data_IF_634766016913
#
_entry.id   IF_634766016913
#
_cell.length_a   1.000
_cell.length_b   1.000
_cell.length_c   1.000
_cell.angle_alpha   90.00
_cell.angle_beta   90.00
_cell.angle_gamma   90.00
#
_symmetry.space_group_name_H-M   'P 1'
#
loop_
_entity.id
_entity.type
_entity.pdbx_description
1 polymer ?
#
# COMPACT_ATOMS: atom_id res chain seq x y z
N UNK A 1 26.15 5.67 12.99
CA UNK A 1 25.29 4.58 12.54
C UNK A 1 24.09 5.78 11.72
N UNK A 2 24.25 6.58 11.10
CA UNK A 2 23.41 7.15 10.63
C UNK A 2 22.83 7.07 9.15
N UNK A 3 23.77 6.79 8.04
CA UNK A 3 23.58 6.42 6.80
C UNK A 3 22.74 5.08 6.74
N UNK A 4 22.95 4.18 7.66
CA UNK A 4 22.47 2.52 7.71
C UNK A 4 21.18 3.02 7.74
N UNK A 5 20.22 3.69 8.20
CA UNK A 5 18.83 3.75 8.44
C UNK A 5 18.37 4.54 6.96
N UNK A 6 19.11 5.78 6.42
CA UNK A 6 18.34 6.31 5.24
C UNK A 6 19.03 4.82 4.12
N UNK A 7 19.88 3.89 3.83
CA UNK A 7 19.78 2.72 3.23
C UNK A 7 19.09 1.76 3.10
N UNK A 8 19.10 1.39 4.53
CA UNK A 8 17.48 0.60 4.74
C UNK A 8 16.20 1.22 4.10
N UNK A 9 15.79 2.20 4.73
CA UNK A 9 14.93 2.99 4.08
C UNK A 9 14.85 3.31 2.50
N UNK A 10 16.03 3.42 1.61
CA UNK A 10 16.35 3.39 -0.07
C UNK A 10 15.65 1.78 -0.12
N UNK A 11 16.33 0.93 0.58
CA UNK A 11 16.07 -0.45 0.38
C UNK A 11 14.78 -1.19 0.33
N UNK A 12 14.09 -0.32 1.32
CA UNK A 12 12.29 -0.85 1.44
C UNK A 12 11.89 -0.02 0.30
N UNK A 13 12.14 0.93 0.08
CA UNK A 13 11.65 1.82 -0.73
C UNK A 13 11.40 1.60 -2.35
N UNK A 14 12.78 0.98 -2.75
CA UNK A 14 13.09 0.10 -4.29
C UNK A 14 12.05 -0.92 -3.58
N UNK A 15 11.88 -1.87 -2.76
CA UNK A 15 11.71 -2.94 -2.87
C UNK A 15 9.92 -2.82 -3.04
N UNK A 16 9.14 -1.69 -2.25
CA UNK A 16 7.95 -1.46 -2.48
C UNK A 16 7.53 -0.83 -4.09
N UNK A 17 8.74 -0.33 -4.69
CA UNK A 17 8.87 -0.07 -6.17
C UNK A 17 8.50 -1.25 -6.95
N UNK A 18 9.56 -2.18 -6.71
CA UNK A 18 9.55 -3.20 -7.16
C UNK A 18 7.97 -4.05 -7.17
N UNK A 19 7.66 -4.20 -6.17
CA UNK A 19 6.39 -5.06 -5.67
C UNK A 19 4.64 -4.03 -6.35
N UNK A 20 5.30 -2.41 -6.21
CA UNK A 20 3.99 -2.13 -7.03
C UNK A 20 4.01 -2.19 -8.55
N UNK A 21 5.47 -2.49 -9.21
CA UNK A 21 5.48 -2.32 -10.66
C UNK A 21 4.90 -3.92 -11.09
N UNK A 22 5.20 -5.03 -10.18
CA UNK A 22 4.89 -6.28 -10.20
C UNK A 22 3.61 -6.75 -10.01
N UNK A 23 2.84 -6.22 -9.27
CA UNK A 23 1.62 -6.57 -9.64
C UNK A 23 0.65 -5.36 -9.57
N UNK A 24 1.04 -4.42 -9.96
CA UNK A 24 0.11 -3.39 -10.90
C UNK A 24 -0.83 -2.69 -9.61
N UNK A 25 0.03 -2.18 -8.48
CA UNK A 25 -0.97 -2.10 -7.26
C UNK A 25 -1.50 -0.73 -6.82
N UNK A 26 -0.63 0.32 -7.10
CA UNK A 26 -1.01 1.65 -6.92
C UNK A 26 -0.24 2.41 -7.99
N UNK A 27 1.22 2.70 -8.39
CA UNK A 27 1.43 3.52 -9.64
C UNK A 27 1.47 3.47 -11.06
N UNK A 28 1.61 1.36 -11.06
CA UNK A 28 1.07 1.08 -12.28
C UNK A 28 0.00 0.90 -12.40
N UNK A 29 -1.08 0.99 -11.46
CA UNK A 29 -2.58 0.84 -11.69
C UNK A 29 -2.76 2.29 -12.21
N UNK A 30 -2.70 2.98 -11.58
CA UNK A 30 -3.10 4.39 -11.79
C UNK A 30 -1.93 6.12 -11.49
N UNK A 31 -1.01 5.85 -12.21
CA UNK A 31 -0.49 6.80 -11.98
C UNK A 31 -0.37 8.24 -11.52
N UNK A 32 -1.51 8.85 -12.15
CA UNK A 32 -2.08 10.26 -12.05
C UNK A 32 -3.08 10.53 -10.50
N UNK A 33 -3.88 9.61 -10.67
CA UNK A 33 -4.01 9.22 -8.90
C UNK A 33 -2.55 9.30 -7.74
N UNK A 34 -2.40 8.27 -8.59
CA UNK A 34 -1.00 7.90 -7.33
C UNK A 34 0.34 9.40 -7.19
N UNK A 35 0.30 9.90 -8.53
CA UNK A 35 1.11 10.90 -8.16
C UNK A 35 0.39 12.57 -7.48
N UNK A 36 -0.76 12.28 -7.23
CA UNK A 36 -1.59 13.29 -6.22
C UNK A 36 -1.92 12.75 -5.00
N UNK A 37 -2.22 11.83 -4.89
CA UNK A 37 -2.45 11.20 -3.51
C UNK A 37 -1.13 10.57 -2.26
N UNK A 38 -0.04 10.49 -2.93
CA UNK A 38 1.17 10.27 -2.44
C UNK A 38 1.31 11.94 -2.00
N UNK A 39 1.81 12.51 -2.86
CA UNK A 39 2.24 13.52 -2.35
C UNK A 39 1.31 14.14 -0.90
N UNK A 40 -0.06 13.72 -1.67
CA UNK A 40 -1.05 14.92 -0.29
C UNK A 40 -1.08 14.33 0.97
N UNK A 41 -0.70 12.91 1.13
CA UNK A 41 -0.89 11.87 2.49
C UNK A 41 0.98 12.47 2.98
N UNK A 42 2.12 12.51 2.29
CA UNK A 42 3.30 13.12 2.72
C UNK A 42 2.91 14.66 3.46
N UNK A 43 2.34 15.38 2.89
CA UNK A 43 2.27 16.70 3.25
C UNK A 43 1.23 16.47 4.19
N UNK A 44 0.50 15.90 4.41
CA UNK A 44 -0.58 15.89 5.68
C UNK A 44 0.05 15.19 6.88
N UNK A 45 1.04 14.41 6.69
CA UNK A 45 1.53 14.02 7.91
C UNK A 45 2.77 14.60 8.28
N UNK A 46 3.87 15.44 7.28
CA UNK A 46 4.39 16.49 7.73
C UNK A 46 4.04 17.58 8.36
N UNK A 47 2.44 18.27 8.02
CA UNK A 47 2.21 19.34 8.25
C UNK A 47 2.15 18.66 9.90
N UNK A 48 1.05 17.75 10.49
CA UNK A 48 0.72 17.09 11.30
C UNK A 48 2.18 16.68 12.14
N UNK A 49 3.29 16.06 11.16
CA UNK A 49 4.64 16.38 12.69
C UNK A 49 4.85 17.57 13.07
N UNK A 50 4.92 18.61 12.21
CA UNK A 50 5.39 19.70 12.74
C UNK A 50 4.68 20.37 13.74
N UNK A 51 3.08 19.90 13.81
CA UNK A 51 2.12 20.74 14.98
C UNK A 51 2.63 19.42 16.09
N UNK A 52 2.74 18.63 16.00
CA UNK A 52 3.31 17.68 17.32
C UNK A 52 5.17 18.12 17.75
N UNK A 53 5.75 18.41 16.37
CA UNK A 53 7.25 19.32 17.28
C UNK A 53 6.55 20.55 18.04
N UNK A 54 5.74 21.45 17.45
CA UNK A 54 5.31 22.47 17.84
C UNK A 54 4.87 22.62 19.52
N UNK A 55 3.78 21.56 19.64
CA UNK A 55 3.30 21.06 20.68
C UNK A 55 4.39 20.40 21.83
N UNK A 56 5.41 20.30 21.44
CA UNK A 56 6.16 19.79 22.57
C UNK A 56 5.93 17.89 22.72
N UNK A 57 4.96 17.38 21.66
CA UNK A 57 4.18 15.48 21.91
C UNK A 57 6.18 14.86 21.47
N UNK A 58 6.50 15.49 19.62
CA UNK A 58 7.71 14.74 19.54
C UNK A 58 8.42 15.56 19.43
N UNK A 59 9.33 15.17 20.37
CA UNK A 59 10.54 15.51 20.85
C UNK A 59 11.44 14.57 20.12
N UNK A 60 12.63 15.56 19.59
CA UNK A 60 13.94 14.75 19.24
C UNK A 60 14.31 13.65 19.84
N UNK A 61 14.51 11.96 19.30
CA UNK A 61 15.34 11.06 19.67
C UNK A 61 16.76 11.65 19.96
N UNK A 62 17.07 12.41 20.69
CA UNK A 62 18.35 12.69 20.76
C UNK A 62 18.90 11.65 20.71
N UNK A 63 19.79 10.71 19.70
CA UNK A 63 20.20 9.91 19.41
C UNK A 63 21.15 9.90 18.31
N UNK A 64 22.50 9.35 18.94
CA UNK A 64 23.82 9.48 18.48
C UNK A 64 23.93 9.05 16.81
N UNK A 65 22.82 8.65 16.24
CA UNK A 65 22.55 8.28 14.82
C UNK A 65 22.11 8.88 13.97
N UNK A 66 21.81 9.89 14.05
CA UNK A 66 20.65 10.78 13.05
C UNK A 66 22.58 11.39 12.20
N UNK A 67 22.22 12.01 10.74
CA UNK A 67 23.07 12.18 10.36
C UNK A 67 23.61 13.38 10.31
N UNK A 68 22.62 14.43 10.98
CA UNK A 68 23.00 15.76 11.13
C UNK A 68 21.92 16.61 10.15
N UNK A 69 21.54 15.63 9.05
CA UNK A 69 21.22 16.44 7.90
C UNK A 69 19.63 16.96 8.24
N UNK A 70 19.13 18.05 8.15
CA UNK A 70 17.87 18.32 9.09
C UNK A 70 16.75 19.09 7.98
N UNK A 71 16.15 18.79 7.25
CA UNK A 71 14.83 19.68 6.40
C UNK A 71 14.14 20.44 7.08
N UNK A 72 13.91 20.76 8.13
CA UNK A 72 13.68 21.78 8.84
C UNK A 72 14.34 21.24 10.51
N UNK A 73 14.00 22.53 11.11
CA UNK A 73 14.38 22.74 12.75
C UNK A 73 13.97 21.11 13.27
N UNK A 74 14.65 20.63 13.95
CA UNK A 74 14.25 19.43 14.75
C UNK A 74 13.39 17.99 14.01
N UNK A 75 13.52 18.41 12.11
CA UNK A 75 13.12 17.37 11.07
C UNK A 75 13.96 16.96 10.61
N UNK A 76 14.51 16.07 10.71
CA UNK A 76 15.83 14.60 9.71
C UNK A 76 15.19 14.80 8.15
N UNK A 77 16.40 14.53 7.57
CA UNK A 77 15.65 14.02 5.96
C UNK A 77 15.19 12.88 5.80
N UNK A 78 15.74 12.01 7.10
CA UNK A 78 15.23 10.43 7.26
C UNK A 78 13.63 9.96 7.15
N UNK A 79 13.24 11.31 8.03
CA UNK A 79 11.63 11.07 8.22
C UNK A 79 11.03 11.58 7.13
N UNK A 80 11.25 12.25 5.81
CA UNK A 80 10.75 12.29 4.36
C UNK A 80 10.63 10.73 4.10
N UNK A 81 11.91 10.37 3.39
CA UNK A 81 11.99 8.91 3.50
C UNK A 81 10.73 7.60 3.89
N UNK A 82 11.03 8.08 5.12
CA UNK A 82 9.83 7.26 6.04
C UNK A 82 8.36 7.50 6.05
N UNK A 83 8.31 8.54 5.64
CA UNK A 83 7.01 9.17 5.28
C UNK A 83 6.38 8.83 4.12
N UNK A 84 6.98 8.86 3.32
CA UNK A 84 7.15 8.31 1.67
C UNK A 84 6.91 6.73 1.66
N UNK A 85 8.05 5.88 2.74
CA UNK A 85 7.53 4.40 2.54
C UNK A 85 6.63 4.16 3.31
N UNK A 86 5.74 4.99 4.66
CA UNK A 86 4.70 4.59 5.42
C UNK A 86 3.57 5.10 4.06
N UNK A 87 3.26 5.70 3.51
CA UNK A 87 2.37 6.05 2.56
C UNK A 87 2.08 5.29 1.44
N UNK A 88 3.65 5.32 0.86
CA UNK A 88 3.67 4.34 -0.35
C UNK A 88 3.12 2.56 0.06
N UNK A 89 3.64 2.06 1.39
CA UNK A 89 3.69 0.52 1.79
C UNK A 89 2.13 0.70 2.51
N UNK A 90 1.53 1.85 2.44
CA UNK A 90 -0.21 1.87 2.91
C UNK A 90 -0.81 1.69 1.59
N UNK A 91 -0.65 2.37 0.49
CA UNK A 91 -1.43 2.14 -0.52
C UNK A 91 -1.56 1.14 -1.27
N UNK A 92 0.13 0.14 -1.30
CA UNK A 92 0.26 -0.95 -2.04
C UNK A 92 -0.35 -2.12 -1.00
N UNK A 93 -0.76 -1.98 0.01
CA UNK A 93 -1.23 -3.05 0.52
C UNK A 93 -2.84 -2.71 0.47
N UNK A 94 -3.25 -1.72 0.66
CA UNK A 94 -4.29 -1.52 0.04
C UNK A 94 -5.28 -2.50 -1.74
N UNK A 95 -4.28 -2.06 -2.68
CA UNK A 95 -4.21 -2.34 -4.06
C UNK A 95 -4.40 -3.50 -3.92
N UNK A 96 -3.42 -3.98 -3.16
CA UNK A 96 -2.93 -5.58 -2.48
C UNK A 96 -4.31 -6.31 -2.11
N UNK A 97 -4.68 -5.90 -1.21
CA UNK A 97 -5.80 -6.31 -0.63
C UNK A 97 -7.43 -6.08 -1.35
N UNK A 98 -7.12 -4.94 -2.18
CA UNK A 98 -8.54 -4.73 -3.21
C UNK A 98 -8.47 -5.87 -4.15
N UNK A 99 -7.21 -6.19 -5.19
CA UNK A 99 -7.09 -7.14 -5.67
C UNK A 99 -7.38 -8.14 -5.44
N UNK A 100 -7.10 -8.99 -4.08
CA UNK A 100 -7.28 -10.50 -3.66
C UNK A 100 -9.03 -10.32 -2.91
N UNK A 101 -9.50 -9.77 -2.67
CA UNK A 101 -11.10 -9.15 -2.57
C UNK A 101 -11.86 -9.58 -3.68
N UNK A 102 -11.30 -8.78 -4.92
CA UNK A 102 -12.28 -8.88 -6.53
C UNK A 102 -12.15 -10.44 -7.07
N UNK A 103 -10.70 -10.80 -6.39
CA UNK A 103 -10.67 -12.27 -7.12
C UNK A 103 -11.12 -12.95 -6.72
N UNK A 104 -11.86 -13.27 -5.23
CA UNK A 104 -12.70 -14.07 -4.38
C UNK A 104 -13.83 -13.99 -5.04
N UNK A 105 -14.53 -12.67 -5.32
CA UNK A 105 -15.91 -12.39 -5.71
C UNK A 105 -16.08 -13.51 -6.97
N UNK A 106 -15.09 -13.23 -7.55
CA UNK A 106 -15.49 -13.20 -9.27
C UNK A 106 -15.48 -15.22 -9.00
N UNK A 107 -14.96 -15.80 -8.21
CA UNK A 107 -14.51 -16.96 -7.74
C UNK A 107 -16.09 -17.62 -7.44
N UNK A 108 -16.62 -17.21 -6.45
CA UNK A 108 -17.97 -17.29 -6.03
C UNK A 108 -19.13 -17.19 -6.78
N UNK A 109 -19.03 -16.11 -7.63
CA UNK A 109 -19.65 -16.06 -8.52
C UNK A 109 -19.84 -16.89 -9.96
N UNK A 110 -19.06 -17.63 -10.22
CA UNK A 110 -18.88 -18.55 -11.07
C UNK A 110 -19.30 -20.03 -10.47
N UNK A 111 -19.14 -20.16 -9.59
CA UNK A 111 -19.91 -21.64 -8.76
C UNK A 111 -21.09 -21.68 -8.71
N UNK A 112 -21.98 -20.28 -8.66
CA UNK A 112 -23.26 -19.97 -8.23
C UNK A 112 -23.74 -20.57 -10.04
N UNK A 113 -23.09 -20.00 -10.61
CA UNK A 113 -23.88 -20.18 -12.25
C UNK A 113 -23.37 -21.75 -12.57
N UNK A 114 -22.88 -22.28 -11.91
CA UNK A 114 -22.78 -23.76 -12.60
C UNK A 114 -23.55 -24.87 -11.83
N UNK A 115 -24.00 -24.40 -10.62
CA UNK A 115 -25.41 -25.49 -9.61
C UNK A 115 -27.11 -25.13 -10.41
N UNK A 116 -26.54 -24.29 -11.49
CA UNK A 116 -28.21 -23.55 -11.85
C UNK A 116 -28.27 -24.32 -13.45
N UNK A 117 -27.31 -24.83 -14.04
CA UNK A 117 -27.01 -25.52 -15.26
C UNK A 117 -27.03 -27.89 -15.06
N UNK A 118 -27.09 -27.94 -13.83
CA UNK A 118 -27.29 -29.74 -13.77
C UNK A 118 -28.13 -29.74 -13.04
N UNK A 119 -29.50 -28.95 -12.87
CA UNK A 119 -30.80 -29.15 -12.37
C UNK A 119 -31.15 -29.71 -13.58
N UNK A 120 -31.26 -29.55 -15.42
CA UNK A 120 -31.92 -29.31 -16.35
C UNK A 120 -31.85 -30.45 -17.50
N UNK A 121 -31.15 -31.36 -17.38
CA UNK A 121 -31.25 -32.38 -17.79
C UNK A 121 -31.00 -33.68 -17.28
N UNK A 122 -32.49 -34.40 -17.33
CA UNK A 122 -32.70 -35.78 -17.30
C UNK A 122 -34.24 -36.39 -17.37
N UNK A 123 -34.77 -36.18 -18.46
CA UNK A 123 -35.80 -37.28 -18.55
C UNK A 123 -35.67 -38.42 -19.25
N UNK A 124 -35.26 -39.46 -17.98
CA UNK A 124 -34.97 -40.52 -18.13
C UNK A 124 -35.66 -41.33 -18.61
N UNK A 125 -35.48 -42.14 -19.62
CA UNK A 125 -35.39 -43.21 -20.80
C UNK A 125 -37.27 -43.90 -20.57
N UNK A 126 -38.02 -44.32 -21.39
CA UNK A 126 -38.33 -45.75 -21.75
C UNK A 126 -38.93 -46.65 -20.87
N UNK A 127 -40.47 -46.44 -20.95
CA UNK A 127 -41.01 -48.01 -20.66
C UNK A 127 -41.83 -47.94 -21.50
N UNK A 128 -42.07 -49.08 -22.73
CA UNK A 128 -43.24 -49.97 -23.23
C UNK A 128 -44.14 -49.85 -22.76
N UNK A 129 -45.61 -49.41 -24.05
CA UNK A 129 -45.56 -50.93 -24.29
C UNK A 129 -46.70 -50.68 -26.11
#
# INVERSE_FOLDING_TARGET
MSILYLVALAISLTGMVVLDRRFRLFFWRDARRAAIVLPVGILLFLVWDLFGIGLGIFFRGETVFMTGLQLAPELPVEELFFLTLLCYLTMNVYGGASALLDARGRTRAASHSGDGMDGAETPVDGSAR
#
